data_IF_279959491863
#
_entry.id   IF_279959491863
#
_cell.length_a   1.000
_cell.length_b   1.000
_cell.length_c   1.000
_cell.angle_alpha   90.00
_cell.angle_beta   90.00
_cell.angle_gamma   90.00
#
_symmetry.space_group_name_H-M   'P 1'
#
loop_
_entity.id
_entity.type
_entity.pdbx_description
1 polymer ?
#
# COMPACT_ATOMS: atom_id res chain seq x y z
N UNK A 1 12.56 -12.05 9.49
CA UNK A 1 11.42 -12.99 9.64
C UNK A 1 10.82 -13.12 10.44
N UNK A 2 10.77 -12.38 11.38
CA UNK A 2 9.19 -11.90 12.45
C UNK A 2 8.32 -10.92 11.94
N UNK A 3 9.25 -9.67 10.78
CA UNK A 3 8.36 -9.10 10.58
C UNK A 3 7.04 -9.19 9.35
N UNK A 4 7.38 -10.32 8.47
CA UNK A 4 7.15 -10.62 7.77
C UNK A 4 5.63 -11.72 7.87
N UNK A 5 6.07 -12.26 9.11
CA UNK A 5 4.48 -13.03 9.54
C UNK A 5 3.31 -12.11 10.47
N UNK A 6 3.81 -11.14 10.84
CA UNK A 6 3.43 -10.12 11.24
C UNK A 6 2.34 -9.22 10.05
N UNK A 7 2.93 -8.72 9.14
CA UNK A 7 2.19 -8.43 8.22
C UNK A 7 1.59 -9.55 7.16
N UNK A 8 1.85 -10.46 6.35
CA UNK A 8 0.66 -11.51 6.70
C UNK A 8 -0.03 -11.85 7.15
N UNK A 9 -0.62 -12.43 8.48
CA UNK A 9 -1.01 -12.04 9.19
C UNK A 9 -2.01 -11.10 9.32
N UNK A 10 -2.17 -9.55 9.50
CA UNK A 10 -2.76 -8.42 8.90
C UNK A 10 -3.06 -7.70 7.61
N UNK A 11 -2.31 -8.67 6.70
CA UNK A 11 -3.38 -8.01 5.22
C UNK A 11 -3.25 -9.10 4.22
N UNK A 12 -2.52 -9.86 4.16
CA UNK A 12 -3.25 -11.14 3.32
C UNK A 12 -4.17 -12.48 4.05
N UNK A 13 -3.87 -12.84 5.16
CA UNK A 13 -5.23 -13.43 5.80
C UNK A 13 -6.04 -12.92 6.42
N UNK A 14 -6.13 -11.21 6.38
CA UNK A 14 -7.13 -10.48 6.75
C UNK A 14 -7.55 -11.21 7.97
N UNK A 15 -7.14 -11.90 8.85
CA UNK A 15 -8.12 -12.40 10.13
C UNK A 15 -8.00 -13.73 9.80
N UNK A 16 -8.28 -14.12 8.87
CA UNK A 16 -8.52 -15.88 8.45
C UNK A 16 -7.78 -16.84 8.74
N UNK A 17 -7.42 -17.54 9.49
CA UNK A 17 -6.70 -18.95 9.90
C UNK A 17 -6.65 -20.14 8.70
N UNK A 18 -5.65 -20.50 8.78
CA UNK A 18 -5.16 -21.34 7.77
C UNK A 18 -6.22 -22.68 7.65
N UNK A 19 -6.85 -23.23 6.19
CA UNK A 19 -7.86 -24.12 6.16
C UNK A 19 -7.83 -25.92 6.16
N UNK A 20 -6.39 -26.06 5.71
CA UNK A 20 -6.14 -27.28 6.06
C UNK A 20 -5.95 -28.17 7.54
N UNK A 21 -6.51 -29.32 7.40
CA UNK A 21 -6.62 -30.23 8.77
C UNK A 21 -5.21 -31.13 8.93
N UNK A 22 -4.27 -31.14 7.52
CA UNK A 22 -3.78 -31.94 7.66
C UNK A 22 -2.27 -30.96 7.45
N UNK A 23 -1.17 -31.57 8.42
CA UNK A 23 0.43 -31.09 8.35
C UNK A 23 0.31 -30.64 6.83
N UNK A 24 0.97 -31.61 5.80
CA UNK A 24 1.21 -31.22 4.39
C UNK A 24 0.15 -30.16 3.95
N UNK A 25 -0.95 -30.02 3.91
CA UNK A 25 -1.67 -29.23 3.36
C UNK A 25 -1.41 -27.71 4.47
N UNK A 26 -1.24 -27.68 5.54
CA UNK A 26 -0.80 -26.10 6.87
C UNK A 26 0.83 -25.68 5.95
N UNK A 27 1.54 -26.96 5.32
CA UNK A 27 3.13 -26.29 4.60
C UNK A 27 2.56 -25.84 3.22
N UNK A 28 1.93 -26.41 2.52
CA UNK A 28 1.49 -25.94 1.54
C UNK A 28 0.82 -24.70 1.89
N UNK A 29 -0.46 -24.20 2.22
CA UNK A 29 -0.67 -22.82 2.32
C UNK A 29 0.23 -21.82 2.88
N UNK A 30 1.12 -22.31 4.21
CA UNK A 30 2.09 -21.23 4.66
C UNK A 30 3.20 -20.61 3.04
N UNK A 31 3.43 -22.13 2.88
CA UNK A 31 4.48 -21.84 1.57
C UNK A 31 3.79 -20.58 0.30
N UNK A 32 2.73 -21.12 0.09
CA UNK A 32 1.63 -20.06 -0.68
C UNK A 32 1.66 -18.79 -0.79
N UNK A 33 1.79 -18.84 1.09
CA UNK A 33 1.41 -17.13 1.41
C UNK A 33 2.85 -16.60 1.59
N UNK A 34 3.81 -17.40 1.68
CA UNK A 34 4.89 -16.54 2.00
C UNK A 34 5.75 -16.08 0.13
N UNK A 35 5.18 -17.16 -0.92
CA UNK A 35 5.74 -17.28 -1.92
C UNK A 35 5.12 -16.39 -2.68
N UNK A 36 3.96 -15.94 -2.21
CA UNK A 36 2.91 -14.31 -2.72
C UNK A 36 3.81 -13.33 -2.38
N UNK A 37 3.29 -13.26 -1.01
CA UNK A 37 4.25 -11.82 -0.80
C UNK A 37 5.61 -11.70 -1.06
N UNK A 38 6.48 -12.00 -1.45
CA UNK A 38 7.51 -12.57 -2.16
C UNK A 38 7.19 -12.07 -3.34
N UNK A 39 6.59 -12.53 -4.34
CA UNK A 39 6.39 -12.02 -5.87
C UNK A 39 5.68 -10.51 -5.75
N UNK A 40 4.97 -10.32 -4.73
CA UNK A 40 4.59 -9.31 -4.65
C UNK A 40 5.68 -7.60 -4.05
N UNK A 41 6.53 -8.70 -3.27
CA UNK A 41 7.62 -7.64 -3.03
C UNK A 41 8.94 -7.28 -4.12
N UNK A 42 8.60 -8.60 -4.66
CA UNK A 42 9.55 -8.40 -6.52
C UNK A 42 8.74 -7.71 -7.12
N UNK A 43 7.92 -7.72 -7.41
CA UNK A 43 7.00 -7.10 -8.40
C UNK A 43 6.98 -5.34 -8.22
N UNK A 44 7.37 -5.01 -6.57
CA UNK A 44 7.13 -3.89 -6.02
C UNK A 44 8.63 -3.20 -6.61
N UNK A 45 10.11 -3.66 -6.11
CA UNK A 45 10.76 -3.22 -6.80
C UNK A 45 11.46 -2.97 -8.05
N UNK A 46 10.91 -3.92 -9.01
CA UNK A 46 10.61 -3.74 -10.33
C UNK A 46 9.60 -2.68 -10.90
N UNK A 47 8.62 -1.73 -10.02
CA UNK A 47 8.19 -0.87 -10.41
C UNK A 47 8.91 0.22 -9.86
N UNK A 48 9.92 0.42 -8.49
CA UNK A 48 10.83 1.20 -8.55
C UNK A 48 12.07 0.93 -9.42
N UNK A 49 12.28 -0.06 -9.86
CA UNK A 49 13.59 0.07 -10.70
C UNK A 49 13.00 0.70 -12.10
N UNK A 50 11.45 1.23 -12.32
CA UNK A 50 10.99 1.61 -13.89
C UNK A 50 10.75 2.81 -14.00
N UNK A 51 11.23 3.93 -12.24
CA UNK A 51 10.76 5.19 -12.07
C UNK A 51 12.08 5.31 -10.90
N UNK A 52 13.00 6.46 -11.88
CA UNK A 52 14.24 7.23 -11.05
C UNK A 52 13.53 8.03 -10.20
N UNK A 53 14.14 8.15 -9.37
CA UNK A 53 13.47 8.89 -8.08
C UNK A 53 12.65 8.19 -6.74
N UNK A 54 11.56 7.17 -7.14
CA UNK A 54 10.27 6.37 -6.59
C UNK A 54 10.91 5.66 -5.32
N UNK A 55 10.69 6.60 -4.39
CA UNK A 55 10.89 5.16 -3.29
C UNK A 55 9.83 4.53 -2.98
N UNK A 56 10.10 3.27 -2.33
CA UNK A 56 9.87 1.97 -2.10
C UNK A 56 8.66 2.29 -1.52
N UNK A 57 8.72 3.46 -0.44
CA UNK A 57 7.45 3.68 1.06
C UNK A 57 6.12 4.16 0.05
N UNK A 58 6.62 4.76 -1.32
CA UNK A 58 5.29 5.20 -1.35
C UNK A 58 4.60 3.88 -2.18
N UNK A 59 4.94 2.47 -2.31
CA UNK A 59 4.19 1.83 -2.66
C UNK A 59 3.52 1.18 -1.64
N UNK A 60 1.85 0.87 -1.78
CA UNK A 60 1.13 0.71 -1.05
C UNK A 60 1.08 -1.60 -1.17
N UNK A 61 1.74 -1.93 0.31
CA UNK A 61 1.13 -3.86 0.01
C UNK A 61 -0.26 -4.01 -0.37
N UNK A 62 -0.94 -3.33 0.24
CA UNK A 62 -2.37 -3.56 0.30
C UNK A 62 -3.37 -2.87 -1.46
N UNK A 63 -2.55 -2.46 -2.12
CA UNK A 63 -2.64 -1.75 -3.64
C UNK A 63 -2.52 -3.05 -4.67
N UNK A 64 -0.68 -3.61 -3.95
CA UNK A 64 -0.43 -4.76 -4.77
C UNK A 64 -0.71 -5.96 -4.84
N UNK A 65 -1.24 -6.23 -3.54
CA UNK A 65 -2.39 -7.31 -2.95
C UNK A 65 -3.60 -7.50 -3.56
N UNK A 66 -4.44 -6.29 -3.28
CA UNK A 66 -5.72 -5.97 -4.23
C UNK A 66 -5.35 -6.05 -5.85
N UNK A 67 -4.40 -5.71 -6.39
CA UNK A 67 -4.33 -5.42 -7.80
C UNK A 67 -4.01 -7.01 -8.07
N UNK A 68 -2.94 -8.28 -7.63
CA UNK A 68 -2.91 -9.15 -7.76
C UNK A 68 -4.26 -10.15 -7.65
N UNK A 69 -5.06 -9.99 -6.82
CA UNK A 69 -5.93 -10.59 -6.66
C UNK A 69 -7.02 -10.57 -7.62
N UNK A 70 -7.39 -8.82 -8.31
CA UNK A 70 -8.18 -8.90 -9.21
C UNK A 70 -7.81 -9.29 -10.35
N UNK A 71 -6.44 -9.38 -10.48
CA UNK A 71 -5.80 -10.20 -11.98
C UNK A 71 -5.91 -11.65 -12.22
N UNK A 72 -5.74 -12.09 -11.02
CA UNK A 72 -5.84 -13.82 -10.26
C UNK A 72 -7.52 -13.87 -11.01
N UNK A 73 -8.72 -13.23 -9.99
CA UNK A 73 -9.76 -13.15 -10.87
C UNK A 73 -10.67 -13.24 -12.01
N UNK A 74 -10.37 -11.75 -12.65
CA UNK A 74 -10.44 -11.54 -13.97
C UNK A 74 -10.06 -12.31 -14.53
N UNK A 75 -8.53 -13.41 -14.16
CA UNK A 75 -7.73 -14.32 -15.39
C UNK A 75 -7.53 -13.65 -16.69
N UNK A 76 -7.02 -12.46 -16.36
CA UNK A 76 -6.93 -11.56 -17.36
C UNK A 76 -5.76 -11.69 -18.73
N UNK A 77 -4.73 -12.35 -18.35
CA UNK A 77 -3.37 -12.87 -19.03
C UNK A 77 -3.40 -14.27 -18.73
N UNK A 78 -3.88 -15.72 -18.51
CA UNK A 78 -3.30 -16.64 -18.83
C UNK A 78 -3.09 -17.34 -20.18
N UNK A 79 -3.58 -16.10 -21.16
CA UNK A 79 -2.79 -16.37 -22.14
C UNK A 79 -1.47 -15.73 -22.61
N UNK A 80 -0.37 -16.58 -23.07
CA UNK A 80 0.95 -16.04 -23.90
C UNK A 80 0.60 -15.01 -24.65
N UNK A 81 1.11 -13.71 -24.01
CA UNK A 81 0.84 -12.54 -24.82
C UNK A 81 2.18 -12.50 -26.25
N UNK A 82 2.16 -12.39 -27.31
CA UNK A 82 3.16 -12.22 -28.27
C UNK A 82 3.93 -11.19 -28.11
N UNK A 83 5.09 -11.13 -27.85
CA UNK A 83 6.15 -9.72 -27.77
C UNK A 83 6.78 -10.06 -26.70
N UNK A 84 8.11 -9.07 -26.40
CA UNK A 84 8.54 -9.17 -25.27
C UNK A 84 7.96 -8.94 -24.15
N UNK A 85 8.01 -9.76 -22.88
CA UNK A 85 7.42 -9.30 -21.61
C UNK A 85 7.98 -8.41 -20.92
N UNK A 86 7.21 -7.19 -21.12
CA UNK A 86 7.87 -5.91 -20.12
C UNK A 86 7.74 -6.48 -18.62
N UNK A 87 9.43 -5.80 -18.15
CA UNK A 87 9.59 -6.01 -16.90
C UNK A 87 8.45 -5.94 -15.78
N UNK A 88 7.63 -4.53 -16.15
CA UNK A 88 6.37 -4.08 -15.54
C UNK A 88 4.99 -5.09 -16.06
N UNK A 89 4.28 -5.61 -15.27
CA UNK A 89 3.38 -6.59 -15.27
C UNK A 89 2.44 -5.40 -14.94
N UNK A 90 0.61 -6.05 -15.41
CA UNK A 90 -0.80 -5.25 -14.96
C UNK A 90 -0.62 -4.86 -13.40
N UNK A 91 0.00 -5.82 -12.57
CA UNK A 91 0.14 -5.45 -10.74
C UNK A 91 1.02 -4.20 -10.86
N UNK A 92 1.88 -3.90 -11.24
CA UNK A 92 3.19 -3.30 -11.29
C UNK A 92 2.70 -1.97 -11.61
N UNK A 93 2.02 -2.00 -12.81
CA UNK A 93 1.31 -0.39 -13.71
C UNK A 93 0.17 -0.19 -12.66
N UNK A 94 -0.63 -0.98 -12.16
CA UNK A 94 -1.58 -0.28 -10.96
C UNK A 94 -1.04 0.12 -10.08
N UNK A 95 0.00 -0.46 -9.51
CA UNK A 95 0.53 0.06 -8.15
C UNK A 95 1.27 1.50 -8.33
N UNK A 96 1.78 1.86 -9.87
CA UNK A 96 2.31 3.12 -10.06
C UNK A 96 1.21 4.32 -10.16
N UNK A 97 -0.04 3.34 -10.66
CA UNK A 97 -1.21 4.67 -10.79
C UNK A 97 -1.62 4.75 -9.33
N UNK A 98 -1.51 3.98 -8.18
CA UNK A 98 -1.94 4.58 -7.09
C UNK A 98 -0.79 4.17 -5.62
N UNK A 99 0.01 5.03 -6.02
CA UNK A 99 1.30 5.11 -5.58
C UNK A 99 0.88 5.97 -3.48
N UNK A 100 0.78 6.17 -2.82
CA UNK A 100 0.82 6.50 -1.80
C UNK A 100 1.18 7.97 -2.18
N UNK A 101 0.92 9.39 -1.03
CA UNK A 101 0.93 10.45 -1.47
C UNK A 101 2.27 10.70 -0.83
N UNK A 102 3.01 11.42 -1.79
CA UNK A 102 4.44 11.78 -1.16
C UNK A 102 4.86 12.33 0.19
N UNK A 103 3.65 13.39 0.82
CA UNK A 103 3.74 13.74 1.72
C UNK A 103 3.00 12.47 2.94
N UNK A 104 3.80 12.19 3.89
CA UNK A 104 3.29 11.27 5.08
C UNK A 104 2.65 12.46 5.45
N UNK A 105 1.21 11.70 5.73
CA UNK A 105 0.24 11.95 6.86
C UNK A 105 0.47 13.30 8.11
N UNK A 106 0.33 14.02 8.20
CA UNK A 106 0.98 14.84 9.57
C UNK A 106 0.08 14.40 10.71
N UNK A 107 0.69 13.42 11.47
CA UNK A 107 0.25 12.54 13.06
C UNK A 107 -0.23 14.56 13.69
N UNK A 108 -1.18 14.11 13.82
CA UNK A 108 -2.08 15.20 14.53
C UNK A 108 -2.04 14.42 16.19
N UNK A 109 -2.19 13.09 16.51
CA UNK A 109 -2.37 12.81 17.57
C UNK A 109 -0.85 12.00 18.19
N UNK A 110 -0.85 12.02 19.01
CA UNK A 110 -0.28 10.80 19.78
C UNK A 110 -0.03 9.55 19.57
N UNK A 111 0.64 8.94 19.72
CA UNK A 111 0.99 7.22 19.06
C UNK A 111 0.64 6.96 20.78
N UNK A 112 -1.04 6.16 20.93
CA UNK A 112 -0.69 5.22 22.46
C UNK A 112 -0.31 4.25 22.19
N UNK A 113 0.61 3.41 22.84
CA UNK A 113 0.99 2.30 23.26
C UNK A 113 -0.27 1.34 23.82
N UNK A 114 -0.50 0.28 22.89
CA UNK A 114 -1.45 -0.65 23.69
C UNK A 114 -1.04 -1.22 25.13
N UNK A 115 -1.49 -1.29 25.85
CA UNK A 115 -1.26 -1.60 27.15
C UNK A 115 -1.20 -3.33 27.80
N UNK A 116 -0.24 -3.99 27.37
CA UNK A 116 -0.76 -5.37 27.47
C UNK A 116 -0.89 -6.70 28.32
N UNK A 117 -0.63 -5.56 29.71
CA UNK A 117 -1.42 -6.45 30.62
C UNK A 117 -2.52 -5.43 32.00
N UNK A 118 -2.73 -4.29 31.07
CA UNK A 118 -2.67 -3.19 31.73
C UNK A 118 -3.32 -3.10 33.16
N UNK A 119 -2.91 -3.84 34.30
CA UNK A 119 -2.72 -3.62 35.51
C UNK A 119 -3.15 -1.88 36.27
N UNK A 120 -3.04 -1.15 35.18
CA UNK A 120 -2.69 0.34 35.87
C UNK A 120 -3.80 0.82 34.66
N UNK A 121 -4.26 1.86 35.77
CA UNK A 121 -5.64 2.89 35.38
C UNK A 121 -5.25 3.54 33.80
N UNK A 122 -6.45 4.03 33.06
CA UNK A 122 -6.04 4.86 32.05
C UNK A 122 -5.22 5.97 32.04
N UNK A 123 -4.26 6.16 30.54
CA UNK A 123 -3.48 7.31 31.15
C UNK A 123 -4.21 8.87 30.67
N UNK A 124 -5.28 8.87 31.38
CA UNK A 124 -6.19 10.12 30.90
C UNK A 124 -5.67 11.31 31.34
N UNK A 125 -5.95 12.33 30.14
CA UNK A 125 -5.43 13.72 30.62
C UNK A 125 -4.04 14.05 30.32
N UNK A 126 -2.73 13.06 30.17
CA UNK A 126 -1.08 13.07 29.93
C UNK A 126 -0.98 13.49 28.13
N UNK A 127 -2.00 13.52 27.24
CA UNK A 127 -1.70 13.94 25.82
C UNK A 127 -2.31 14.59 25.33
N UNK A 128 -2.60 15.41 24.15
CA UNK A 128 -3.67 15.80 23.83
C UNK A 128 -4.55 14.19 23.25
N UNK A 129 -5.63 13.62 23.71
CA UNK A 129 -5.95 12.62 23.49
C UNK A 129 -6.63 13.17 21.98
N UNK A 130 -5.96 14.54 21.06
CA UNK A 130 -6.48 14.84 20.34
C UNK A 130 -5.48 14.69 19.54
N UNK A 131 -5.59 15.27 17.83
CA UNK A 131 -4.81 14.78 16.92
C UNK A 131 -4.75 16.86 16.34
N UNK A 132 -3.45 17.35 17.02
CA UNK A 132 -3.15 18.83 16.64
C UNK A 132 -3.10 19.15 15.20
N UNK A 133 -3.66 19.70 14.76
CA UNK A 133 -3.68 20.42 13.32
C UNK A 133 -2.67 21.78 13.16
N UNK A 134 -1.94 21.82 12.33
CA UNK A 134 -1.74 23.35 12.49
C UNK A 134 -1.87 23.55 10.70
N UNK A 135 -2.18 24.98 10.37
CA UNK A 135 -2.72 25.43 9.14
C UNK A 135 -1.40 26.25 9.15
N UNK A 136 -1.36 25.88 7.57
CA UNK A 136 -0.31 26.47 5.81
C UNK A 136 -1.21 27.03 5.25
N UNK A 137 -1.24 28.71 5.45
CA UNK A 137 -1.52 29.41 4.10
C UNK A 137 -0.57 29.22 3.01
N UNK A 138 -1.71 29.34 1.92
CA UNK A 138 -0.91 29.47 0.28
C UNK A 138 -1.28 30.65 0.01
N UNK A 139 -1.04 31.67 -0.51
CA UNK A 139 -1.83 32.48 -1.42
C UNK A 139 -1.39 32.58 -2.91
N UNK A 140 -2.00 32.49 -3.85
CA UNK A 140 -1.48 31.80 -5.42
C UNK A 140 -2.46 33.13 -5.81
N UNK A 141 -1.25 34.16 -6.02
CA UNK A 141 -1.73 35.15 -7.19
C UNK A 141 -1.79 34.14 -8.83
N UNK A 142 -2.94 34.53 -9.43
CA UNK A 142 -3.44 34.56 -11.18
C UNK A 142 -3.50 36.44 -11.66
N UNK A 143 -2.83 36.39 -12.22
CA UNK A 143 -2.33 37.86 -12.88
C UNK A 143 -3.37 37.86 -13.97
N UNK A 144 -5.23 38.18 -14.19
CA UNK A 144 -6.15 38.15 -14.94
C UNK A 144 -5.92 39.76 -16.16
N UNK A 145 -4.90 40.70 -15.71
CA UNK A 145 -4.85 41.56 -16.95
C UNK A 145 -3.76 41.05 -17.90
N UNK A 146 -4.19 40.41 -18.91
CA UNK A 146 -4.22 40.23 -20.08
C UNK A 146 -4.50 38.95 -20.66
N UNK A 147 -5.62 38.63 -19.91
CA UNK A 147 -6.59 36.97 -20.89
C UNK A 147 -7.69 37.29 -21.12
N UNK A 148 -7.42 38.21 -22.66
CA UNK A 148 -8.64 38.47 -23.37
C UNK A 148 -9.19 36.71 -24.05
N UNK A 149 -10.42 36.73 -24.11
CA UNK A 149 -10.90 35.66 -24.47
C UNK A 149 -11.11 35.69 -26.03
N UNK A 150 -10.17 34.28 -26.86
CA UNK A 150 -10.91 34.33 -28.19
C UNK A 150 -12.21 33.87 -28.26
N UNK A 151 -12.95 34.44 -28.64
CA UNK A 151 -13.85 33.95 -29.19
C UNK A 151 -14.15 33.53 -30.27
N UNK A 152 -14.44 31.95 -30.31
CA UNK A 152 -14.41 30.94 -31.44
C UNK A 152 -15.89 30.73 -31.83
N UNK A 153 -16.13 31.30 -33.18
CA UNK A 153 -17.37 30.97 -34.18
C UNK A 153 -18.95 30.84 -33.69
#
# INVERSE_FOLDING_TARGET
METTYFSIKATMLDGRVLRSRSVPGLDQEVYALLATYQALIHTAADAVTTRPGLAMERISFTVLLQAAADQATTASRYTRRPGPTPLLGPIGRMVLDNLLPTARRQRVKARSRENPTSKYGPNAGEHPQTTQTSALSIEIHVMEHGLASRHRR
#
